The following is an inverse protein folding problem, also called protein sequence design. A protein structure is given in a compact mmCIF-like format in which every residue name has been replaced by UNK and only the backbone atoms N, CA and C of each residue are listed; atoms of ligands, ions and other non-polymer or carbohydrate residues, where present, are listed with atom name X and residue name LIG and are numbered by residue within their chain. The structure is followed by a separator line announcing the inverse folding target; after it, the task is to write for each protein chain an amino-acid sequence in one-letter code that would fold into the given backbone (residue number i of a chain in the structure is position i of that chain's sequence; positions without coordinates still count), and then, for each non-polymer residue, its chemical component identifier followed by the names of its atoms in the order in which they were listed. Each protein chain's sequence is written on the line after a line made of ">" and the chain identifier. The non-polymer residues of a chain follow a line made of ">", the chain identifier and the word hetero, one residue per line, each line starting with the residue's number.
data_IF_189540462499
#
_entry.id   IF_189540462499
#
_cell.length_a   1.000
_cell.length_b   1.000
_cell.length_c   1.000
_cell.angle_alpha   90.00
_cell.angle_beta   90.00
_cell.angle_gamma   90.00
#
_symmetry.space_group_name_H-M   'P 1'
#
loop_
_entity.id
_entity.type
_entity.pdbx_description
1 polymer ?
#
# COMPACT_ATOMS: atom_id res chain seq x y z
N UNK A 1 -22.75 30.65 36.65
CA UNK A 1 -21.62 30.08 36.94
C UNK A 1 -20.49 30.04 36.02
N UNK A 2 -19.92 30.96 37.03
CA UNK A 2 -18.56 31.65 35.56
C UNK A 2 -17.57 30.40 35.89
N UNK A 3 -17.04 29.81 34.37
CA UNK A 3 -15.98 28.72 34.51
C UNK A 3 -14.44 29.84 34.59
N UNK A 4 -13.51 29.39 35.70
CA UNK A 4 -12.38 30.07 36.20
C UNK A 4 -11.29 30.13 34.98
N UNK A 5 -10.96 31.33 35.30
CA UNK A 5 -9.58 31.07 33.90
C UNK A 5 -8.84 30.19 33.80
N UNK A 6 -8.36 29.75 34.98
CA UNK A 6 -7.60 28.17 35.07
C UNK A 6 -8.35 26.80 34.38
N UNK A 7 -9.84 26.87 34.45
CA UNK A 7 -10.04 26.01 33.96
C UNK A 7 -10.45 25.95 32.45
N UNK A 8 -10.14 27.12 32.12
CA UNK A 8 -10.44 27.67 30.15
C UNK A 8 -9.17 27.55 29.68
N UNK A 9 -8.02 27.92 30.73
CA UNK A 9 -6.68 27.35 30.29
C UNK A 9 -6.07 25.79 30.08
N UNK A 10 -6.85 25.03 30.61
CA UNK A 10 -6.77 23.77 31.01
C UNK A 10 -7.48 22.83 29.91
N UNK A 11 -8.69 23.36 29.85
CA UNK A 11 -9.45 23.16 28.54
C UNK A 11 -8.95 23.47 27.09
N UNK A 12 -8.32 24.28 26.69
CA UNK A 12 -7.38 24.42 25.41
C UNK A 12 -6.58 23.81 25.62
N UNK A 13 -5.85 23.42 26.30
CA UNK A 13 -4.08 22.85 26.42
C UNK A 13 -5.13 20.74 26.19
N UNK A 14 -6.18 20.86 26.74
CA UNK A 14 -6.46 19.18 26.83
C UNK A 14 -7.07 19.35 25.02
N UNK A 15 -7.45 20.26 24.16
CA UNK A 15 -7.96 20.10 22.96
C UNK A 15 -6.91 20.45 22.30
N UNK A 16 -5.98 20.85 22.62
CA UNK A 16 -4.58 21.54 21.46
C UNK A 16 -3.71 19.99 21.93
N UNK A 17 -3.95 19.52 22.77
CA UNK A 17 -3.12 17.97 23.30
C UNK A 17 -3.64 16.97 21.65
N UNK A 18 -5.17 16.44 22.59
CA UNK A 18 -6.22 15.92 21.43
C UNK A 18 -6.09 16.18 20.07
N UNK A 19 -6.05 16.97 19.79
CA UNK A 19 -6.14 17.85 17.93
C UNK A 19 -4.26 17.67 17.88
N UNK A 20 -3.51 17.56 18.34
CA UNK A 20 -1.77 17.24 17.96
C UNK A 20 -1.74 15.54 17.84
N UNK A 21 -2.10 15.38 18.63
CA UNK A 21 -2.53 13.40 18.73
C UNK A 21 -3.33 12.83 17.85
N UNK A 22 -4.52 13.32 17.48
CA UNK A 22 -5.34 13.01 16.01
C UNK A 22 -4.51 13.47 15.17
N UNK A 23 -4.00 14.46 14.49
CA UNK A 23 -3.03 14.84 14.08
C UNK A 23 -1.49 13.84 12.76
N UNK A 24 -0.97 13.42 14.34
CA UNK A 24 -0.05 12.90 14.28
C UNK A 24 0.15 11.27 14.76
N UNK A 25 -1.42 10.87 14.85
CA UNK A 25 -1.46 9.32 14.82
C UNK A 25 -2.04 8.29 13.46
N UNK A 26 -2.32 9.22 12.45
CA UNK A 26 -2.39 8.61 10.81
C UNK A 26 -0.79 8.63 10.91
N UNK A 27 0.20 9.28 11.08
CA UNK A 27 1.10 9.78 10.19
C UNK A 27 2.16 8.70 10.95
N UNK A 28 1.98 8.09 12.32
CA UNK A 28 2.39 7.32 12.92
C UNK A 28 2.14 6.07 12.74
N UNK A 29 0.94 5.85 12.59
CA UNK A 29 0.58 4.71 12.81
C UNK A 29 0.20 3.77 11.15
N UNK A 30 0.18 5.33 10.17
CA UNK A 30 -0.10 4.47 8.90
C UNK A 30 1.12 4.91 8.16
N UNK A 31 1.90 5.57 8.44
CA UNK A 31 3.22 6.45 7.72
C UNK A 31 2.32 7.62 7.12
N UNK A 32 1.10 8.02 6.85
CA UNK A 32 0.52 8.84 5.98
C UNK A 32 1.24 10.42 6.15
N UNK A 33 1.86 10.94 5.81
CA UNK A 33 2.23 12.32 5.95
C UNK A 33 1.16 13.15 5.44
N UNK A 34 0.74 14.07 6.14
CA UNK A 34 -0.96 14.68 6.04
C UNK A 34 -0.80 16.28 3.79
N UNK A 35 0.87 16.33 4.14
CA UNK A 35 1.05 16.96 2.91
C UNK A 35 1.50 15.63 2.10
N UNK A 36 0.93 15.44 0.88
CA UNK A 36 1.23 14.73 -0.22
C UNK A 36 2.71 15.11 -0.30
N UNK A 37 3.57 14.05 -0.96
CA UNK A 37 4.78 14.16 -1.72
C UNK A 37 4.95 14.81 -2.89
N UNK A 38 5.60 15.49 -3.33
CA UNK A 38 5.65 16.11 -4.65
C UNK A 38 6.41 15.14 -5.47
N UNK A 39 6.99 13.75 -4.88
CA UNK A 39 8.28 13.29 -6.03
C UNK A 39 7.95 12.86 -7.22
N UNK A 40 8.30 12.68 -8.11
CA UNK A 40 8.04 12.26 -8.97
C UNK A 40 9.32 11.43 -9.85
N UNK A 41 9.17 10.00 -10.05
CA UNK A 41 10.13 9.19 -10.31
C UNK A 41 10.22 9.02 -11.94
N UNK A 42 11.40 9.60 -11.90
CA UNK A 42 11.50 9.59 -14.01
C UNK A 42 11.68 8.25 -14.34
N UNK A 43 11.19 7.81 -15.87
CA UNK A 43 11.11 6.71 -16.03
C UNK A 43 13.22 6.26 -16.16
N UNK A 44 13.62 7.07 -16.62
CA UNK A 44 14.94 6.84 -16.60
C UNK A 44 15.60 6.19 -15.59
N UNK A 45 15.17 6.48 -14.16
CA UNK A 45 15.25 5.88 -13.19
C UNK A 45 14.81 4.25 -12.91
N UNK A 46 13.61 4.55 -13.30
CA UNK A 46 13.03 3.12 -13.42
C UNK A 46 13.55 2.11 -14.68
N UNK A 47 13.59 2.34 -15.51
CA UNK A 47 14.94 1.80 -16.66
C UNK A 47 15.97 1.64 -15.91
N UNK A 48 16.66 2.28 -14.94
CA UNK A 48 18.28 2.13 -14.48
C UNK A 48 17.95 0.80 -13.51
N UNK A 49 17.07 1.18 -12.69
CA UNK A 49 16.48 -0.34 -11.76
C UNK A 49 16.06 -1.62 -12.06
N UNK A 50 15.63 -1.05 -13.17
CA UNK A 50 15.61 -2.88 -14.06
C UNK A 50 16.50 -3.25 -14.77
N UNK A 51 17.26 -2.47 -14.96
CA UNK A 51 18.62 -2.71 -16.16
C UNK A 51 19.24 -4.18 -15.49
N UNK A 52 19.38 -4.87 -16.39
CA UNK A 52 19.83 -6.28 -16.88
C UNK A 52 18.86 -7.50 -15.58
N UNK A 53 17.61 -6.89 -15.62
CA UNK A 53 16.41 -8.12 -15.25
C UNK A 53 16.09 -8.23 -16.40
N UNK A 54 15.43 -9.65 -16.58
CA UNK A 54 14.99 -10.51 -17.77
C UNK A 54 13.75 -10.65 -17.17
N UNK A 55 12.50 -10.01 -17.38
CA UNK A 55 10.90 -9.68 -16.34
C UNK A 55 10.30 -9.67 -18.00
N UNK A 56 9.14 -10.63 -17.38
CA UNK A 56 8.25 -10.62 -18.90
C UNK A 56 7.15 -9.60 -18.87
N UNK A 57 6.51 -9.03 -19.93
CA UNK A 57 5.28 -8.33 -19.87
C UNK A 57 4.23 -9.24 -18.71
N UNK A 58 4.17 -8.65 -17.77
CA UNK A 58 2.85 -9.37 -16.84
C UNK A 58 1.40 -9.11 -17.35
N UNK A 59 1.73 -8.01 -18.05
CA UNK A 59 0.39 -7.58 -18.57
C UNK A 59 -0.23 -7.94 -20.30
N UNK A 60 0.80 -8.77 -20.98
CA UNK A 60 0.82 -9.03 -22.41
C UNK A 60 -0.51 -9.56 -22.89
N UNK A 61 -1.08 -10.46 -21.90
CA UNK A 61 -1.91 -11.34 -22.12
C UNK A 61 -3.18 -11.38 -21.40
N UNK A 62 -4.22 -11.62 -22.07
CA UNK A 62 -5.36 -10.42 -21.08
C UNK A 62 -5.39 -12.33 -19.71
N UNK A 63 -5.98 -11.37 -18.97
CA UNK A 63 -6.53 -12.45 -17.54
C UNK A 63 -7.12 -13.91 -18.14
N UNK A 64 -7.45 -14.76 -17.94
CA UNK A 64 -7.61 -16.10 -17.83
C UNK A 64 -9.75 -15.62 -17.78
N UNK A 65 -10.59 -16.28 -18.46
CA UNK A 65 -11.72 -16.32 -18.38
C UNK A 65 -12.00 -17.45 -16.52
N UNK A 66 -12.70 -16.84 -16.09
CA UNK A 66 -13.46 -17.02 -14.51
C UNK A 66 -14.85 -17.26 -14.76
N UNK A 67 -15.32 -17.30 -13.42
CA UNK A 67 -16.95 -17.72 -13.41
C UNK A 67 -17.32 -16.29 -12.71
N UNK A 68 -18.32 -15.91 -12.68
CA UNK A 68 -18.55 -14.53 -11.89
C UNK A 68 -18.86 -15.28 -10.15
N UNK A 69 -18.98 -16.36 -9.95
CA UNK A 69 -18.81 -16.54 -8.06
C UNK A 69 -17.23 -16.21 -8.30
N UNK A 70 -16.30 -16.97 -9.00
CA UNK A 70 -14.86 -16.55 -8.82
C UNK A 70 -14.56 -15.12 -8.78
N UNK A 71 -15.20 -14.74 -10.03
CA UNK A 71 -14.89 -13.06 -9.72
C UNK A 71 -14.98 -12.29 -8.30
N UNK A 72 -16.24 -12.47 -7.92
CA UNK A 72 -17.34 -12.49 -6.64
C UNK A 72 -16.15 -12.86 -5.45
N UNK A 73 -15.83 -14.11 -5.48
CA UNK A 73 -14.71 -14.42 -4.41
C UNK A 73 -13.70 -13.40 -4.69
N UNK A 74 -12.70 -12.94 -5.33
CA UNK A 74 -11.71 -12.78 -5.39
C UNK A 74 -11.92 -11.25 -5.03
N UNK A 75 -12.58 -10.31 -4.97
CA UNK A 75 -12.69 -9.21 -5.13
C UNK A 75 -13.67 -9.09 -3.09
N UNK A 76 -13.87 -10.29 -3.01
CA UNK A 76 -13.80 -10.61 -1.67
C UNK A 76 -13.04 -10.33 -0.31
N UNK A 77 -12.44 -11.08 -1.16
CA UNK A 77 -11.12 -11.66 -0.66
C UNK A 77 -10.37 -10.45 -0.57
N UNK A 78 -9.93 -8.95 -1.74
CA UNK A 78 -9.56 -8.20 -1.87
C UNK A 78 -10.24 -6.98 -0.91
N UNK A 79 -10.86 -7.34 -0.71
CA UNK A 79 -11.64 -6.01 0.16
C UNK A 79 -11.00 -4.97 0.91
N UNK A 80 -10.14 -5.37 1.81
CA UNK A 80 -9.96 -4.70 2.99
C UNK A 80 -8.48 -3.82 2.31
N UNK A 81 -7.36 -4.44 0.95
CA UNK A 81 -6.98 -3.58 0.00
C UNK A 81 -7.14 -2.57 -0.31
N UNK A 82 -8.58 -2.45 -0.76
CA UNK A 82 -8.93 -1.14 -1.50
C UNK A 82 -9.05 -0.41 -0.28
N UNK A 83 -9.19 -0.28 1.14
CA UNK A 83 -9.28 1.04 1.97
C UNK A 83 -8.07 1.66 1.79
N UNK A 84 -7.33 1.06 1.12
CA UNK A 84 -5.21 1.66 1.11
C UNK A 84 -4.73 1.45 0.27
N UNK A 85 -5.41 1.22 -0.89
CA UNK A 85 -5.22 0.98 -2.38
C UNK A 85 -5.98 1.59 -3.48
N UNK A 86 -5.64 2.02 -4.59
CA UNK A 86 -6.67 1.80 -5.81
C UNK A 86 -5.87 0.95 -6.85
N UNK A 87 -6.53 0.46 -8.26
CA UNK A 87 -6.21 -0.34 -9.29
C UNK A 87 -6.33 0.51 -9.93
N UNK A 88 -6.89 1.52 -10.45
CA UNK A 88 -7.28 1.84 -11.80
C UNK A 88 -6.19 2.80 -12.26
N UNK A 89 -5.87 3.09 -13.69
CA UNK A 89 -5.00 3.87 -14.00
C UNK A 89 -5.42 5.25 -13.68
N UNK A 90 -4.09 6.43 -13.50
CA UNK A 90 -4.79 7.50 -12.67
C UNK A 90 -5.57 7.39 -11.67
N UNK A 91 -5.55 5.94 -11.10
CA UNK A 91 -6.06 6.37 -9.42
C UNK A 91 -5.19 6.72 -8.49
N UNK A 92 -5.76 7.60 -7.31
CA UNK A 92 -5.27 8.41 -6.22
C UNK A 92 -4.31 7.19 -5.43
N UNK A 93 -3.52 7.79 -4.91
CA UNK A 93 -2.36 7.21 -3.76
C UNK A 93 -3.57 7.31 -2.68
N UNK A 94 -3.63 6.77 -2.01
CA UNK A 94 -4.67 6.42 -0.01
C UNK A 94 -3.51 6.84 0.51
N UNK A 95 -3.82 5.57 1.84
CA UNK A 95 -2.70 4.86 2.86
C UNK A 95 -1.86 4.19 2.17
N UNK A 96 -1.79 3.20 1.24
CA UNK A 96 -0.83 3.40 0.17
C UNK A 96 -1.31 3.56 -1.15
N UNK A 97 0.05 3.31 -1.99
CA UNK A 97 -0.25 3.55 -3.55
C UNK A 97 -1.06 3.05 -4.14
N UNK A 98 -1.29 3.71 -5.39
CA UNK A 98 -1.94 2.98 -6.34
C UNK A 98 -1.23 1.56 -7.09
N UNK A 99 -1.96 0.89 -7.64
CA UNK A 99 -0.96 -0.12 -7.72
C UNK A 99 -1.31 -0.55 -9.63
N UNK A 100 -2.04 0.66 -9.92
CA UNK A 100 -1.96 -0.36 -11.47
C UNK A 100 -0.64 -0.25 -12.06
N UNK A 101 -0.80 -1.13 -12.93
CA UNK A 101 0.46 -2.23 -13.65
C UNK A 101 1.92 -2.15 -12.54
N UNK A 102 1.45 -2.45 -11.09
CA UNK A 102 2.51 -2.56 -10.38
C UNK A 102 3.48 -3.94 -10.73
N UNK A 103 2.81 -5.25 -11.52
CA UNK A 103 3.73 -6.52 -11.81
C UNK A 103 4.81 -5.38 -12.85
N UNK A 104 5.91 -6.20 -12.43
CA UNK A 104 7.59 -5.71 -13.41
C UNK A 104 8.02 -4.26 -12.83
N UNK A 105 7.27 -3.70 -11.90
CA UNK A 105 8.01 -2.38 -11.36
C UNK A 105 9.06 -2.33 -10.34
N UNK A 106 9.86 -1.78 -9.99
CA UNK A 106 10.56 -2.02 -8.79
C UNK A 106 10.06 -1.20 -7.41
N UNK A 107 10.32 -1.99 -6.41
CA UNK A 107 9.67 -1.37 -5.28
C UNK A 107 10.06 0.21 -5.10
N UNK A 108 8.90 0.92 -4.34
CA UNK A 108 8.85 1.64 -3.90
C UNK A 108 9.09 3.36 -5.36
N UNK A 109 8.18 3.03 -6.52
CA UNK A 109 8.68 3.78 -7.80
C UNK A 109 7.30 4.58 -8.47
N UNK A 110 6.03 4.22 -7.19
CA UNK A 110 4.66 4.91 -7.44
C UNK A 110 4.93 6.31 -7.10
N UNK A 111 4.83 7.53 -8.25
CA UNK A 111 5.24 9.06 -8.20
C UNK A 111 4.05 9.70 -6.67
N UNK A 112 4.31 10.24 -6.12
CA UNK A 112 3.39 11.23 -5.33
C UNK A 112 3.31 10.47 -4.41
N UNK A 113 3.61 9.37 -3.78
CA UNK A 113 3.50 8.46 -2.12
C UNK A 113 4.66 8.43 -1.49
N UNK A 114 4.71 9.02 -0.46
CA UNK A 114 5.83 8.77 0.59
C UNK A 114 5.88 7.52 1.30
N UNK A 115 6.85 7.05 1.06
CA UNK A 115 7.44 5.39 1.03
C UNK A 115 7.94 5.53 2.47
N UNK A 116 8.08 4.54 3.30
CA UNK A 116 9.15 4.15 4.48
C UNK A 116 10.45 4.02 4.08
N UNK A 117 11.51 3.86 4.75
CA UNK A 117 12.80 3.85 4.79
C UNK A 117 12.98 2.38 4.08
N UNK A 118 12.29 1.52 4.61
CA UNK A 118 12.36 -0.33 4.49
C UNK A 118 11.83 -0.55 2.66
N UNK A 119 10.93 0.35 2.40
CA UNK A 119 10.74 0.27 0.71
C UNK A 119 11.24 0.90 0.07
N UNK A 120 12.35 2.01 0.52
CA UNK A 120 13.30 2.91 -0.41
C UNK A 120 14.73 1.87 -0.37
N UNK A 121 14.63 1.39 0.82
CA UNK A 121 15.76 0.42 0.94
C UNK A 121 15.41 -0.61 0.26
N UNK A 122 14.49 -1.51 0.09
CA UNK A 122 13.89 -2.58 -1.10
C UNK A 122 14.43 -1.97 -2.11
N UNK A 123 13.86 -1.31 -2.78
CA UNK A 123 14.18 -1.03 -3.94
C UNK A 123 15.67 -0.45 -4.18
N UNK A 124 16.42 0.45 -3.59
CA UNK A 124 17.85 0.30 -3.73
C UNK A 124 18.45 -1.15 -3.33
N UNK A 125 18.18 -2.33 -3.00
CA UNK A 125 18.38 -3.64 -3.19
C UNK A 125 17.87 -4.55 -4.44
N UNK A 126 17.22 -3.47 -5.37
CA UNK A 126 16.71 -4.13 -6.51
C UNK A 126 15.57 -4.90 -6.26
N UNK A 127 14.90 -4.89 -5.69
CA UNK A 127 13.19 -5.74 -5.45
C UNK A 127 12.14 -4.82 -6.22
N UNK A 128 11.80 -6.07 -7.19
CA UNK A 128 10.73 -6.13 -7.91
C UNK A 128 9.29 -6.70 -7.72
N UNK A 129 8.02 -5.85 -7.81
CA UNK A 129 7.22 -6.82 -8.23
C UNK A 129 6.74 -7.56 -8.89
N UNK A 130 7.05 -9.00 -8.49
CA UNK A 130 6.62 -9.80 -9.40
C UNK A 130 5.62 -10.82 -8.79
N UNK A 131 5.06 -11.84 -9.59
CA UNK A 131 3.29 -12.71 -8.86
C UNK A 131 4.28 -13.44 -7.69
N UNK A 132 5.41 -13.94 -7.64
CA UNK A 132 5.89 -14.59 -6.50
C UNK A 132 6.64 -13.60 -5.24
N UNK A 133 7.07 -12.61 -5.43
CA UNK A 133 7.22 -11.06 -4.84
C UNK A 133 6.11 -10.68 -4.04
N UNK A 134 4.85 -10.42 -4.55
CA UNK A 134 3.80 -10.34 -4.17
C UNK A 134 2.90 -11.13 -3.43
N UNK A 135 2.88 -12.47 -3.78
CA UNK A 135 2.55 -13.31 -2.98
C UNK A 135 3.11 -13.81 -1.56
N UNK A 136 4.33 -13.60 -1.43
CA UNK A 136 4.98 -13.83 -0.60
C UNK A 136 4.89 -12.45 0.14
N UNK A 137 4.93 -11.33 -0.08
CA UNK A 137 4.56 -10.13 0.49
C UNK A 137 3.04 -9.76 0.80
N UNK A 138 1.74 -10.57 0.29
CA UNK A 138 0.81 -10.97 1.00
C UNK A 138 0.83 -12.01 2.34
N UNK A 139 1.24 -12.76 1.73
CA UNK A 139 1.58 -13.70 3.01
C UNK A 139 2.52 -13.41 4.30
N UNK A 140 3.42 -12.51 4.10
CA UNK A 140 4.15 -12.24 5.08
C UNK A 140 4.96 -10.64 4.74
N UNK A 141 4.48 -9.68 4.66
CA UNK A 141 4.36 -8.36 4.64
C UNK A 141 5.95 -8.21 5.34
N UNK A 142 6.27 -8.27 6.84
CA UNK A 142 6.70 -7.98 7.80
C UNK A 142 8.28 -8.71 7.14
N UNK A 143 7.95 -10.07 6.84
CA UNK A 143 9.46 -10.83 6.50
C UNK A 143 9.76 -10.27 5.39
N UNK A 144 9.22 -10.28 4.56
CA UNK A 144 9.78 -9.58 3.07
C UNK A 144 10.52 -8.32 3.06
N UNK A 145 9.74 -7.72 3.32
CA UNK A 145 10.44 -6.27 4.03
C UNK A 145 10.00 -6.02 5.24
N UNK A 146 11.22 -6.29 5.88
CA UNK A 146 11.03 -5.60 7.58
C UNK A 146 10.76 -4.18 7.69
N UNK A 147 9.89 -3.89 8.84
CA UNK A 147 9.51 -2.64 9.65
C UNK A 147 8.90 -1.58 8.20
N UNK A 148 8.38 -2.62 7.25
CA UNK A 148 7.40 -1.86 5.78
C UNK A 148 6.21 -1.32 7.27
N UNK A 149 5.30 -0.48 6.90
CA UNK A 149 4.52 0.17 7.42
C UNK A 149 2.80 -0.50 6.86
N UNK A 150 2.90 -1.27 5.52
CA UNK A 150 1.47 -2.08 5.10
C UNK A 150 1.18 -2.58 6.82
N UNK A 151 -0.19 -2.36 6.53
CA UNK A 151 -1.03 -3.84 7.89
C UNK A 151 -1.94 -4.40 7.03
N UNK A 152 -1.16 -6.00 7.09
CA UNK A 152 -1.80 -6.79 6.56
C UNK A 152 -1.48 -7.99 7.27
N UNK A 153 -2.61 -9.02 7.89
CA UNK A 153 -3.65 -9.18 7.90
C UNK A 153 -4.08 -7.84 8.50
N UNK A 154 -5.29 -6.82 8.12
CA UNK A 154 -5.81 -5.83 8.90
C UNK A 154 -6.49 -5.89 10.29
N UNK A 155 -6.86 -6.93 10.60
CA UNK A 155 -7.28 -7.25 12.29
C UNK A 155 -6.52 -8.42 12.27
N UNK A 156 -6.50 -8.19 14.00
CA UNK A 156 -6.59 -10.25 15.11
C UNK A 156 -7.64 -10.91 14.73
N UNK A 157 -7.55 -11.96 14.32
CA UNK A 157 -8.87 -13.04 14.05
C UNK A 157 -9.11 -12.67 12.57
N UNK A 158 -8.24 -11.52 12.08
CA UNK A 158 -8.63 -12.16 10.31
C UNK A 158 -8.21 -13.31 9.77
N UNK A 159 -8.84 -14.06 9.06
CA UNK A 159 -8.38 -15.72 8.66
C UNK A 159 -7.40 -15.53 7.69
N UNK A 160 -5.76 -15.67 7.61
CA UNK A 160 -5.43 -15.72 6.46
C UNK A 160 -5.75 -17.02 6.22
N UNK A 161 -5.69 -17.58 4.71
CA UNK A 161 -5.25 -18.53 4.03
C UNK A 161 -4.73 -18.52 3.25
N UNK A 162 -4.14 -19.63 2.43
CA UNK A 162 -3.44 -19.71 1.43
C UNK A 162 -4.24 -19.28 -0.03
N UNK A 163 -5.50 -20.11 0.08
CA UNK A 163 -6.65 -19.75 -0.90
C UNK A 163 -6.68 -18.27 -1.01
N UNK A 164 -7.02 -17.47 -0.14
CA UNK A 164 -7.60 -16.00 0.47
C UNK A 164 -6.51 -15.19 -0.48
N UNK A 165 -4.83 -15.72 0.22
CA UNK A 165 -3.91 -14.77 -0.60
C UNK A 165 -3.44 -14.78 -2.31
N UNK A 166 -3.72 -16.51 -2.53
CA UNK A 166 -3.94 -16.22 -3.77
C UNK A 166 -5.16 -15.52 -5.07
N UNK A 167 -6.27 -15.31 -4.40
CA UNK A 167 -7.01 -14.80 -4.90
C UNK A 167 -6.77 -13.62 -4.93
N UNK A 168 -6.51 -13.27 -3.98
CA UNK A 168 -5.71 -11.62 -3.95
C UNK A 168 -5.15 -11.49 -4.61
N UNK A 169 -3.90 -12.05 -5.20
CA UNK A 169 -2.85 -11.98 -6.22
C UNK A 169 -3.84 -12.20 -7.30
N UNK A 170 -4.53 -13.24 -8.04
CA UNK A 170 -4.85 -13.01 -9.08
C UNK A 170 -5.95 -12.23 -9.28
N UNK A 171 -6.80 -11.67 -8.55
CA UNK A 171 -7.16 -10.22 -8.75
C UNK A 171 -6.39 -9.18 -9.34
N UNK A 172 -5.54 -8.78 -8.00
CA UNK A 172 -4.36 -7.96 -8.74
C UNK A 172 -3.95 -8.38 -10.52
N UNK A 173 -3.71 -8.92 -10.81
CA UNK A 173 -3.02 -9.56 -11.89
C UNK A 173 -4.26 -9.54 -12.85
N UNK A 174 -5.64 -9.44 -12.53
CA UNK A 174 -6.48 -8.93 -13.52
C UNK A 174 -6.89 -7.70 -13.52
N UNK A 175 -7.08 -6.92 -12.39
CA UNK A 175 -7.53 -5.42 -11.90
C UNK A 175 -6.89 -4.26 -12.11
N UNK A 176 -5.32 -4.87 -12.25
CA UNK A 176 -4.16 -3.75 -12.03
C UNK A 176 -3.88 -2.92 -13.53
N UNK A 177 -4.34 -3.37 -14.99
CA UNK A 177 -4.01 -3.53 -15.98
C UNK A 177 -4.00 -2.33 -16.73
#
# INVERSE_FOLDING_TARGET
>A
VSVSTATRSLQALVLLAFFGLALYFPYWWFGVVPIGSDNVIPQAEIDRLLAGKDLPDYYAEPPPEISEQELAAQKEAFVWCRFCHTLEAGGENRVGPNLHRIFGKPAAVVSRFTYSEAFLAARERGFVWTPETMAAFIESPATVIPHNRMRYPPMIGYEMSAERNRRILDYLLRETR
#
